data_IF_588223866251
#
_entry.id   IF_588223866251
#
_cell.length_a   1.000
_cell.length_b   1.000
_cell.length_c   1.000
_cell.angle_alpha   90.00
_cell.angle_beta   90.00
_cell.angle_gamma   90.00
#
_symmetry.space_group_name_H-M   'P 1'
#
loop_
_entity.id
_entity.type
_entity.pdbx_description
1 polymer ?
#
# COMPACT_ATOMS: atom_id res chain seq x y z
N UNK A 1 35.86 7.61 -11.76
CA UNK A 1 35.25 7.72 -12.74
C UNK A 1 33.94 7.84 -12.15
N UNK A 2 32.56 8.44 -12.14
CA UNK A 2 31.37 8.55 -11.70
C UNK A 2 30.69 7.98 -12.52
N UNK A 3 30.97 6.80 -12.57
CA UNK A 3 30.35 5.34 -13.53
C UNK A 3 29.60 4.53 -12.92
N UNK A 4 28.37 4.62 -13.07
CA UNK A 4 27.51 3.31 -12.28
C UNK A 4 27.51 2.04 -13.11
N UNK A 5 27.61 0.67 -12.23
CA UNK A 5 27.04 -0.60 -13.49
C UNK A 5 26.35 -1.30 -12.44
N UNK A 6 24.98 -1.34 -13.71
CA UNK A 6 23.33 -1.82 -12.86
C UNK A 6 23.84 -3.29 -13.06
N UNK A 7 23.77 -4.40 -12.39
CA UNK A 7 23.10 -5.54 -12.47
C UNK A 7 22.06 -6.44 -11.38
N UNK A 8 21.95 -7.30 -12.00
CA UNK A 8 20.50 -8.06 -11.22
C UNK A 8 19.60 -8.59 -11.98
N UNK A 9 17.77 -8.53 -10.91
CA UNK A 9 17.20 -9.75 -11.76
C UNK A 9 15.81 -8.64 -11.26
N UNK A 10 14.60 -9.55 -11.80
CA UNK A 10 13.17 -9.09 -10.86
C UNK A 10 12.71 -10.53 -11.07
N UNK A 11 11.62 -11.24 -10.19
CA UNK A 11 10.51 -12.36 -10.83
C UNK A 11 9.13 -11.76 -9.52
N UNK A 12 8.22 -12.93 -9.95
CA UNK A 12 6.80 -12.64 -9.22
C UNK A 12 6.01 -11.70 -9.87
N UNK A 13 6.10 -11.05 -11.20
CA UNK A 13 5.17 -10.02 -11.19
C UNK A 13 3.60 -10.73 -11.63
N UNK A 14 2.41 -10.12 -11.04
CA UNK A 14 1.52 -10.27 -10.94
C UNK A 14 0.80 -10.35 -12.55
N UNK A 15 1.49 -9.57 -13.24
CA UNK A 15 1.51 -9.37 -15.19
C UNK A 15 2.32 -9.14 -15.57
N UNK A 16 2.50 -9.26 -16.82
CA UNK A 16 3.17 -9.05 -17.80
C UNK A 16 3.53 -7.91 -17.89
N UNK A 17 5.36 -7.48 -17.81
CA UNK A 17 5.81 -6.29 -17.40
C UNK A 17 5.51 -5.82 -18.93
N UNK A 18 5.61 -4.06 -18.56
CA UNK A 18 5.38 -2.69 -19.58
C UNK A 18 6.21 -1.93 -19.95
N UNK A 19 6.70 -1.63 -20.73
CA UNK A 19 7.34 -0.44 -21.20
C UNK A 19 6.37 0.70 -20.86
N UNK A 20 7.00 1.28 -19.46
CA UNK A 20 7.06 3.18 -19.52
C UNK A 20 8.08 4.12 -19.95
N UNK A 21 8.11 4.74 -20.75
CA UNK A 21 8.91 5.86 -21.04
C UNK A 21 10.14 5.02 -22.02
N UNK A 22 9.55 3.79 -22.39
CA UNK A 22 10.47 2.95 -23.39
C UNK A 22 11.51 2.44 -22.78
N UNK A 23 11.31 1.42 -21.60
CA UNK A 23 11.68 1.05 -20.56
C UNK A 23 10.89 0.23 -20.04
N UNK A 24 11.34 -1.29 -19.77
CA UNK A 24 10.43 -1.95 -18.72
C UNK A 24 10.20 -1.91 -16.90
N UNK A 25 11.82 -0.95 -16.47
CA UNK A 25 11.96 -0.50 -15.35
C UNK A 25 13.16 0.58 -15.32
N UNK A 26 13.20 1.19 -14.21
CA UNK A 26 13.86 2.47 -14.13
C UNK A 26 14.83 2.38 -12.99
N UNK A 27 15.81 2.67 -12.87
CA UNK A 27 16.75 3.69 -11.39
C UNK A 27 16.43 4.72 -11.54
N UNK A 28 15.43 5.11 -10.35
CA UNK A 28 14.73 6.52 -9.74
C UNK A 28 15.81 7.35 -8.82
N UNK A 29 15.74 8.74 -8.14
CA UNK A 29 16.18 9.29 -7.72
C UNK A 29 15.77 9.55 -6.45
N UNK A 30 15.34 9.16 -5.24
CA UNK A 30 14.69 9.20 -3.68
C UNK A 30 15.02 8.25 -2.84
N UNK A 31 14.27 7.93 -1.58
CA UNK A 31 15.13 7.52 -0.68
C UNK A 31 14.00 6.14 -0.55
N UNK A 32 13.94 5.59 0.06
CA UNK A 32 12.76 4.19 0.26
C UNK A 32 11.19 4.60 1.15
N UNK A 33 10.92 5.89 1.35
CA UNK A 33 9.66 6.31 1.66
C UNK A 33 9.52 7.32 0.69
N UNK A 34 9.93 7.81 -0.47
CA UNK A 34 9.63 8.93 -1.28
C UNK A 34 9.55 8.50 -2.78
N UNK A 35 8.51 9.44 -3.49
CA UNK A 35 8.46 8.72 -4.83
C UNK A 35 9.56 9.51 -5.71
N UNK A 36 10.68 9.12 -5.99
CA UNK A 36 11.91 9.89 -6.75
C UNK A 36 11.73 10.17 -8.68
N UNK A 37 12.24 10.98 -9.20
CA UNK A 37 12.33 10.75 -10.46
C UNK A 37 13.01 10.05 -11.22
N UNK A 38 12.48 9.64 -12.51
CA UNK A 38 13.76 8.84 -13.21
C UNK A 38 15.03 9.43 -13.45
N UNK A 39 15.97 8.62 -12.62
CA UNK A 39 17.55 8.57 -13.48
C UNK A 39 17.48 8.30 -14.45
N UNK A 40 17.57 6.89 -14.95
CA UNK A 40 18.21 6.05 -16.39
C UNK A 40 16.36 5.34 -16.32
N UNK A 41 16.94 4.83 -17.61
CA UNK A 41 16.18 3.56 -17.89
C UNK A 41 17.23 2.48 -17.94
N UNK A 42 15.98 1.11 -17.79
CA UNK A 42 17.03 -0.22 -17.51
C UNK A 42 16.96 -0.73 -19.12
N UNK A 43 18.14 -1.47 -19.34
CA UNK A 43 17.50 -2.17 -20.37
C UNK A 43 17.81 -3.61 -20.15
N UNK A 44 16.78 -4.54 -19.61
CA UNK A 44 15.60 -5.21 -18.96
C UNK A 44 15.59 -6.67 -20.07
N UNK A 45 16.15 -7.89 -19.86
CA UNK A 45 15.85 -8.96 -20.85
C UNK A 45 14.51 -9.70 -20.08
N UNK A 46 13.62 -9.30 -20.45
CA UNK A 46 12.32 -10.25 -20.25
C UNK A 46 12.51 -11.40 -20.07
N UNK A 47 12.15 -12.57 -19.29
CA UNK A 47 11.68 -13.83 -19.31
C UNK A 47 10.71 -14.36 -19.90
N UNK A 48 9.89 -15.47 -19.13
CA UNK A 48 9.03 -16.13 -19.67
C UNK A 48 7.67 -15.38 -18.92
N UNK A 49 7.08 -15.15 -19.66
CA UNK A 49 5.89 -14.53 -19.67
C UNK A 49 6.30 -13.35 -19.39
N UNK A 50 7.16 -12.39 -19.15
CA UNK A 50 7.22 -10.65 -18.97
C UNK A 50 7.25 -10.93 -17.60
N UNK A 51 7.19 -11.88 -16.48
CA UNK A 51 6.90 -11.84 -15.51
C UNK A 51 8.31 -11.93 -14.26
N UNK A 52 8.94 -11.97 -15.13
CA UNK A 52 10.62 -11.65 -14.85
C UNK A 52 11.59 -10.97 -15.43
N UNK A 53 12.81 -10.60 -15.07
CA UNK A 53 13.70 -9.98 -15.91
C UNK A 53 15.34 -9.76 -15.37
N UNK A 54 16.23 -9.91 -16.29
CA UNK A 54 17.66 -9.94 -15.79
C UNK A 54 18.31 -8.83 -16.32
N UNK A 55 18.74 -7.85 -15.42
CA UNK A 55 19.61 -6.84 -15.78
C UNK A 55 21.22 -7.19 -16.08
N UNK A 56 21.67 -6.86 -17.18
CA UNK A 56 23.28 -7.05 -17.16
C UNK A 56 24.14 -6.25 -17.30
N UNK A 57 24.87 -5.66 -16.74
CA UNK A 57 25.84 -4.69 -16.46
C UNK A 57 26.39 -3.97 -17.61
N UNK A 58 26.86 -5.63 -18.59
CA UNK A 58 26.86 -4.87 -19.71
C UNK A 58 26.32 -3.76 -21.03
N UNK A 59 24.75 -3.89 -20.65
CA UNK A 59 23.80 -2.93 -20.95
C UNK A 59 23.62 -1.85 -20.32
N UNK A 60 23.74 -1.87 -18.99
CA UNK A 60 23.40 -0.89 -18.14
C UNK A 60 24.52 0.07 -17.25
N UNK A 61 25.66 0.33 -18.21
CA UNK A 61 26.51 1.31 -17.66
C UNK A 61 25.91 2.56 -17.93
N UNK A 62 26.13 3.47 -16.72
CA UNK A 62 25.50 5.14 -16.95
C UNK A 62 27.00 5.95 -16.02
N UNK A 63 26.86 7.27 -16.78
CA UNK A 63 27.53 8.07 -16.46
C UNK A 63 26.79 8.68 -15.43
N UNK A 64 27.07 9.13 -14.11
CA UNK A 64 26.34 9.56 -13.16
C UNK A 64 26.89 11.07 -12.80
N UNK A 65 25.88 12.04 -13.12
CA UNK A 65 26.41 13.50 -12.42
C UNK A 65 26.71 13.79 -10.81
N UNK A 66 26.96 14.45 -10.80
CA UNK A 66 28.33 14.69 -9.28
C UNK A 66 26.65 14.54 -8.20
N UNK A 67 25.46 15.06 -8.58
CA UNK A 67 24.60 15.18 -8.00
C UNK A 67 23.92 13.93 -7.39
N UNK A 68 23.74 12.81 -8.61
CA UNK A 68 23.35 11.50 -8.60
C UNK A 68 24.51 10.81 -8.11
N UNK A 69 25.73 10.91 -7.88
CA UNK A 69 26.78 10.29 -7.03
C UNK A 69 26.04 10.19 -4.89
N UNK A 70 26.12 11.72 -5.15
CA UNK A 70 25.66 11.69 -4.37
C UNK A 70 24.45 11.40 -3.48
N UNK A 71 23.24 11.37 -4.38
CA UNK A 71 22.18 10.55 -4.04
C UNK A 71 22.62 9.03 -3.78
N UNK A 72 23.42 8.43 -5.04
CA UNK A 72 23.85 7.08 -4.53
C UNK A 72 24.11 6.99 -3.35
N UNK A 73 25.51 7.78 -2.99
CA UNK A 73 26.29 7.56 -1.70
C UNK A 73 25.43 7.68 -0.64
N UNK A 74 24.19 8.94 -0.37
CA UNK A 74 23.11 8.43 0.59
C UNK A 74 22.01 7.50 0.25
N UNK A 75 22.38 6.55 -0.48
CA UNK A 75 21.09 5.62 -1.03
C UNK A 75 19.93 5.80 -1.07
N UNK A 76 19.76 6.82 -1.72
CA UNK A 76 19.04 7.84 -1.99
C UNK A 76 18.52 7.29 -3.92
N UNK A 77 18.85 6.01 -4.11
CA UNK A 77 18.58 5.46 -5.72
C UNK A 77 17.53 4.03 -5.49
N UNK A 78 16.45 3.70 -6.33
CA UNK A 78 15.92 2.63 -6.28
C UNK A 78 15.64 2.20 -7.32
N UNK A 79 15.48 0.85 -7.93
CA UNK A 79 14.65 0.63 -9.43
C UNK A 79 13.09 0.39 -9.05
N UNK A 80 12.58 0.31 -9.66
CA UNK A 80 11.36 0.35 -10.04
C UNK A 80 10.84 0.09 -11.80
N UNK A 81 9.89 -1.53 -11.40
CA UNK A 81 9.75 -1.83 -12.68
C UNK A 81 8.21 -2.24 -12.77
N UNK A 82 7.72 -1.93 -14.10
CA UNK A 82 6.02 -1.66 -14.19
C UNK A 82 5.78 -2.76 -15.19
N UNK A 83 4.37 -3.67 -14.96
CA UNK A 83 3.61 -4.11 -15.28
C UNK A 83 1.98 -4.21 -16.35
N UNK A 84 1.18 -4.69 -16.17
CA UNK A 84 0.06 -4.48 -16.70
C UNK A 84 -0.82 -3.97 -15.82
N UNK A 85 -0.42 -4.50 -14.62
CA UNK A 85 -1.69 -3.95 -13.64
C UNK A 85 -1.02 -3.03 -12.67
N UNK A 86 0.40 -2.62 -12.64
CA UNK A 86 0.83 -2.02 -12.11
C UNK A 86 1.83 -0.93 -12.50
N UNK A 87 0.96 0.18 -13.84
CA UNK A 87 1.86 0.94 -14.56
C UNK A 87 2.93 1.97 -13.55
N UNK A 88 2.36 2.59 -12.67
CA UNK A 88 3.18 3.13 -11.59
C UNK A 88 4.04 2.26 -11.06
N UNK A 89 4.48 1.24 -10.83
CA UNK A 89 5.42 0.38 -10.44
C UNK A 89 4.91 -1.01 -9.73
N UNK A 90 5.26 -2.03 -9.78
CA UNK A 90 4.76 -3.02 -9.09
C UNK A 90 6.06 -3.93 -7.99
N UNK A 91 7.25 -3.83 -8.68
CA UNK A 91 8.06 -3.94 -8.07
C UNK A 91 9.16 -2.76 -7.52
N UNK A 92 10.10 -2.57 -6.30
CA UNK A 92 10.76 -1.49 -6.10
C UNK A 92 11.96 -1.82 -5.05
N UNK A 93 13.09 -2.08 -5.30
CA UNK A 93 14.29 -2.20 -4.90
C UNK A 93 14.93 -1.08 -4.61
N UNK A 94 15.81 -0.38 -3.18
CA UNK A 94 16.38 0.01 -2.96
C UNK A 94 18.03 -0.32 -3.28
N UNK A 95 18.79 0.48 -3.86
CA UNK A 95 20.06 0.46 -4.11
C UNK A 95 20.58 0.78 -3.02
N UNK A 96 21.02 -0.23 -2.12
CA UNK A 96 21.81 0.06 -1.08
C UNK A 96 23.65 -0.32 -1.01
N UNK A 97 24.65 -0.21 0.10
CA UNK A 97 25.54 -1.05 0.22
C UNK A 97 25.44 -2.43 0.28
N UNK A 98 26.60 -3.22 -0.33
CA UNK A 98 26.28 -4.96 -0.25
C UNK A 98 26.69 -5.14 1.02
N UNK A 99 26.90 -4.26 1.89
CA UNK A 99 26.66 -4.85 3.62
C UNK A 99 25.08 -4.04 4.06
N UNK A 100 23.96 -4.97 3.72
CA UNK A 100 22.87 -4.84 4.00
C UNK A 100 22.58 -5.98 5.34
N UNK A 101 21.68 -5.65 5.94
CA UNK A 101 20.88 -6.67 6.87
C UNK A 101 19.47 -6.06 7.27
N UNK A 102 18.90 -7.13 6.99
CA UNK A 102 17.02 -6.78 6.90
C UNK A 102 16.94 -5.79 8.46
N UNK A 103 16.02 -4.69 8.62
CA UNK A 103 15.97 -4.30 9.75
C UNK A 103 14.73 -5.04 10.59
N UNK A 104 15.30 -4.97 12.04
CA UNK A 104 14.24 -5.59 13.33
C UNK A 104 12.56 -5.51 13.02
N UNK A 105 12.42 -6.53 13.50
CA UNK A 105 10.88 -6.99 13.13
C UNK A 105 10.36 -5.78 13.96
N UNK A 106 9.30 -5.35 13.48
CA UNK A 106 8.52 -4.38 14.10
C UNK A 106 7.72 -4.69 14.91
N UNK A 107 7.12 -3.91 15.99
CA UNK A 107 6.49 -4.78 17.33
C UNK A 107 4.52 -3.97 17.01
N UNK A 108 3.62 -4.63 16.79
CA UNK A 108 2.45 -4.31 16.77
C UNK A 108 2.32 -3.96 18.74
N UNK A 109 1.44 -2.41 18.37
CA UNK A 109 1.06 -1.88 19.57
C UNK A 109 -0.38 -1.78 19.58
N UNK A 110 -0.99 -1.57 18.77
CA UNK A 110 -2.36 -1.69 18.14
C UNK A 110 -3.30 -2.01 17.17
N UNK A 111 -4.17 -2.41 17.39
CA UNK A 111 -4.90 -2.98 18.31
C UNK A 111 -4.20 -3.97 19.18
N UNK A 112 -4.86 -4.48 20.44
CA UNK A 112 -4.93 -5.32 21.13
C UNK A 112 -4.97 -7.17 20.28
N UNK A 113 -4.25 -7.76 20.35
CA UNK A 113 -4.59 -9.35 20.42
C UNK A 113 -5.95 -9.65 20.10
N UNK A 114 -6.24 -10.12 19.48
CA UNK A 114 -7.83 -10.56 19.66
C UNK A 114 -9.14 -9.69 19.63
N UNK A 115 -8.42 -8.57 19.53
CA UNK A 115 -9.63 -7.24 19.68
C UNK A 115 -11.13 -7.27 18.88
N UNK A 116 -11.93 -6.85 19.81
CA UNK A 116 -13.26 -6.88 18.79
C UNK A 116 -13.38 -5.59 18.98
N UNK A 117 -13.55 -5.06 17.29
CA UNK A 117 -14.03 -3.45 16.71
C UNK A 117 -15.40 -3.68 16.13
N UNK A 118 -16.67 -3.19 16.99
CA UNK A 118 -17.79 -2.84 16.74
C UNK A 118 -17.72 -1.38 15.65
N UNK A 119 -17.94 -1.71 13.71
CA UNK A 119 -17.93 -0.75 12.76
C UNK A 119 -19.87 -0.42 13.28
N UNK A 120 -19.48 0.64 13.89
CA UNK A 120 -21.13 1.27 14.12
C UNK A 120 -20.56 2.82 14.14
N UNK A 121 -21.87 3.72 13.53
CA UNK A 121 -21.84 4.93 13.78
C UNK A 121 -21.03 5.76 12.33
N UNK A 122 -20.48 6.77 12.66
CA UNK A 122 -20.18 8.15 11.87
C UNK A 122 -18.85 6.87 10.88
N UNK A 123 -19.21 7.20 9.07
CA UNK A 123 -18.29 6.49 8.53
C UNK A 123 -16.90 6.90 8.15
N UNK A 124 -16.68 8.50 9.12
CA UNK A 124 -15.58 8.95 9.07
C UNK A 124 -14.74 8.59 10.72
N UNK A 125 -15.32 8.10 11.60
CA UNK A 125 -14.91 7.21 12.69
C UNK A 125 -13.53 6.59 12.02
N UNK A 126 -12.13 7.20 12.91
CA UNK A 126 -11.17 6.63 12.38
C UNK A 126 -10.86 5.54 12.97
N UNK A 127 -10.47 4.73 12.07
CA UNK A 127 -9.61 3.48 12.89
C UNK A 127 -8.10 3.90 12.92
N UNK A 128 -7.05 3.57 13.87
CA UNK A 128 -5.83 2.77 13.67
C UNK A 128 -5.03 1.75 13.65
N UNK A 129 -4.03 1.18 13.36
CA UNK A 129 -2.68 0.50 13.58
C UNK A 129 -2.05 1.20 13.67
N UNK A 130 -1.44 0.65 15.22
CA UNK A 130 0.40 1.41 15.44
C UNK A 130 1.51 0.43 16.06
N UNK A 131 2.14 0.52 15.89
CA UNK A 131 3.38 0.15 16.06
C UNK A 131 4.64 0.71 16.64
N UNK A 132 5.88 0.05 17.37
CA UNK A 132 7.31 0.76 17.58
C UNK A 132 8.19 0.92 16.51
N UNK A 133 8.41 1.79 16.23
CA UNK A 133 9.38 1.97 15.06
C UNK A 133 10.67 0.61 14.90
N UNK A 134 10.67 -0.18 14.21
CA UNK A 134 11.91 -0.75 14.28
C UNK A 134 13.17 -0.31 13.53
N UNK A 135 14.31 -0.80 14.20
CA UNK A 135 15.68 -0.27 13.78
C UNK A 135 16.56 -1.12 12.80
N UNK A 136 17.12 -0.74 12.25
CA UNK A 136 17.94 -1.19 10.92
C UNK A 136 19.28 -1.26 11.40
N UNK A 137 20.08 -2.26 11.55
CA UNK A 137 21.55 -2.69 11.93
C UNK A 137 22.70 -1.53 11.30
N UNK A 138 22.36 -1.44 10.12
CA UNK A 138 23.34 -0.61 9.47
C UNK A 138 22.93 1.21 9.60
N UNK A 139 22.07 1.09 9.99
CA UNK A 139 21.11 2.74 9.94
C UNK A 139 20.63 3.49 8.91
N UNK A 140 20.18 2.22 7.92
CA UNK A 140 19.32 2.99 6.65
C UNK A 140 17.79 3.53 7.09
N UNK A 141 17.43 4.08 6.37
CA UNK A 141 16.38 4.38 6.37
C UNK A 141 15.11 3.59 6.12
N UNK A 142 13.86 3.58 7.10
CA UNK A 142 12.78 2.30 6.79
C UNK A 142 11.48 3.00 6.62
N UNK A 143 10.80 2.35 5.59
CA UNK A 143 9.41 2.75 5.34
C UNK A 143 8.51 1.05 5.85
N UNK A 144 7.22 1.27 5.86
CA UNK A 144 6.05 0.27 6.57
C UNK A 144 5.69 0.14 5.84
N UNK A 145 4.47 -1.02 5.82
CA UNK A 145 3.88 -2.11 4.83
C UNK A 145 2.50 -2.23 6.07
N UNK A 146 1.58 -2.21 6.28
CA UNK A 146 0.53 -2.74 6.64
C UNK A 146 -0.38 -3.42 5.94
N UNK A 147 -0.48 -5.10 6.55
CA UNK A 147 -1.18 -5.90 6.19
C UNK A 147 -2.35 -6.33 6.74
N UNK A 148 -3.61 -6.63 5.71
CA UNK A 148 -4.54 -7.51 6.41
C UNK A 148 -5.05 -8.47 5.74
N UNK A 149 -5.27 -9.57 6.04
CA UNK A 149 -5.22 -10.59 5.16
C UNK A 149 -6.64 -11.63 6.01
N UNK A 150 -7.56 -12.53 4.98
CA UNK A 150 -8.46 -13.42 5.69
C UNK A 150 -8.29 -14.87 6.34
N UNK A 151 -6.77 -14.83 6.29
CA UNK A 151 -6.33 -15.76 6.74
C UNK A 151 -4.93 -15.35 7.32
N UNK A 152 -4.29 -16.71 8.47
CA UNK A 152 -2.75 -16.38 9.52
C UNK A 152 -1.93 -16.75 8.49
N UNK A 153 -1.83 -17.03 7.16
CA UNK A 153 -0.75 -17.42 6.36
C UNK A 153 -0.74 -16.45 5.63
N UNK A 154 -1.29 -15.45 5.48
CA UNK A 154 -1.37 -14.47 4.57
C UNK A 154 -1.28 -14.76 3.55
N UNK A 155 -1.81 -15.63 2.68
CA UNK A 155 -2.00 -16.33 1.48
C UNK A 155 -3.64 -15.02 0.87
N UNK A 156 -4.32 -14.54 1.44
CA UNK A 156 -5.47 -13.64 0.76
C UNK A 156 -5.18 -12.32 1.36
N UNK A 157 -4.15 -11.59 1.18
CA UNK A 157 -4.35 -10.47 1.41
C UNK A 157 -5.21 -9.43 1.27
N UNK A 158 -5.58 -8.69 1.93
CA UNK A 158 -7.17 -7.30 1.44
C UNK A 158 -6.99 -6.11 1.99
N UNK A 159 -5.77 -5.87 2.57
CA UNK A 159 -4.90 -4.55 2.65
C UNK A 159 -3.69 -4.92 2.38
N UNK A 160 -3.19 -4.03 1.66
CA UNK A 160 -1.59 -3.88 1.21
C UNK A 160 -1.02 -2.30 1.33
N UNK A 161 -0.88 -1.54 2.31
CA UNK A 161 -1.25 -0.63 2.34
C UNK A 161 0.79 -0.12 2.79
N UNK A 162 1.57 0.56 2.21
CA UNK A 162 2.71 1.46 2.13
C UNK A 162 2.38 2.77 2.90
N UNK A 163 2.49 2.88 3.96
CA UNK A 163 2.46 4.19 5.20
C UNK A 163 4.34 4.79 4.96
N UNK A 164 5.12 4.59 4.65
CA UNK A 164 6.24 5.47 4.45
C UNK A 164 6.65 5.01 5.71
N UNK A 165 7.61 6.24 6.27
CA UNK A 165 8.07 6.50 7.61
C UNK A 165 7.32 6.18 8.88
N UNK A 166 5.90 6.43 8.74
CA UNK A 166 4.74 6.10 9.31
C UNK A 166 4.73 4.79 10.61
N UNK A 167 4.59 5.12 12.03
CA UNK A 167 4.63 4.21 12.48
C UNK A 167 2.55 3.85 12.66
N UNK A 168 1.89 4.69 12.10
CA UNK A 168 0.46 3.64 11.90
C UNK A 168 0.14 3.85 10.81
N UNK A 169 -0.86 3.01 10.46
CA UNK A 169 -1.97 3.39 9.25
C UNK A 169 -3.22 3.30 9.88
N UNK A 170 -3.59 4.66 9.18
CA UNK A 170 -5.39 4.90 9.16
C UNK A 170 -6.22 4.81 8.15
N UNK A 171 -7.63 4.71 8.95
CA UNK A 171 -8.52 4.53 7.24
C UNK A 171 -9.40 4.78 8.47
N UNK A 172 -10.86 4.58 7.98
CA UNK A 172 -11.80 5.01 8.32
C UNK A 172 -12.84 3.63 8.89
N UNK A 173 -13.66 3.71 9.69
CA UNK A 173 -15.35 2.61 9.46
C UNK A 173 -16.02 2.89 8.06
N UNK A 174 -16.12 3.69 7.41
CA UNK A 174 -16.40 3.51 5.91
C UNK A 174 -16.02 2.74 5.31
N UNK A 175 -14.63 3.11 4.97
CA UNK A 175 -13.80 2.01 4.41
C UNK A 175 -14.27 0.89 4.84
N UNK A 176 -13.37 0.52 5.91
CA UNK A 176 -13.43 -1.05 6.70
C UNK A 176 -14.99 -1.27 6.31
N UNK A 177 -15.81 -1.01 6.04
CA UNK A 177 -17.28 -1.59 6.26
C UNK A 177 -17.86 -1.82 4.54
N UNK A 178 -16.95 -1.00 3.90
CA UNK A 178 -16.63 -1.41 2.54
C UNK A 178 -16.12 -2.56 2.59
N UNK A 179 -14.96 -3.20 2.78
CA UNK A 179 -14.31 -4.05 2.69
C UNK A 179 -15.02 -5.17 3.42
N UNK A 180 -15.67 -5.14 4.10
CA UNK A 180 -16.72 -6.38 4.94
C UNK A 180 -17.66 -6.63 3.96
N UNK A 181 -18.08 -5.92 3.55
CA UNK A 181 -19.06 -5.66 2.08
C UNK A 181 -18.43 -6.71 1.14
N UNK A 182 -17.31 -6.21 0.70
CA UNK A 182 -17.26 -6.92 -0.83
C UNK A 182 -16.74 -8.39 0.06
N UNK A 183 -16.09 -8.49 1.01
CA UNK A 183 -15.77 -9.95 2.11
C UNK A 183 -17.31 -10.48 2.10
N UNK A 184 -17.89 -10.29 1.91
CA UNK A 184 -19.64 -10.88 2.11
C UNK A 184 -19.70 -11.17 3.42
N UNK A 185 -19.62 -10.15 4.59
CA UNK A 185 -20.01 -10.34 5.24
C UNK A 185 -21.29 -9.43 5.97
N UNK A 186 -22.23 -9.77 6.43
CA UNK A 186 -23.76 -9.73 6.60
C UNK A 186 -23.83 -8.62 7.72
N UNK A 187 -24.71 -7.46 8.22
CA UNK A 187 -24.97 -7.02 9.05
C UNK A 187 -25.29 -7.46 9.94
N UNK A 188 -24.06 -7.45 11.02
CA UNK A 188 -24.11 -8.21 12.69
C UNK A 188 -23.57 -9.29 12.61
N UNK A 189 -23.07 -9.72 11.73
CA UNK A 189 -21.70 -10.96 11.63
C UNK A 189 -20.28 -10.38 11.96
N UNK A 190 -19.55 -10.99 12.13
CA UNK A 190 -17.97 -10.91 12.87
C UNK A 190 -17.44 -11.51 11.82
N UNK A 191 -16.43 -10.95 11.16
CA UNK A 191 -15.44 -11.55 10.40
C UNK A 191 -13.92 -11.16 11.33
N UNK A 192 -12.93 -12.52 11.42
CA UNK A 192 -11.64 -12.37 12.15
C UNK A 192 -10.97 -12.06 11.10
N UNK A 193 -9.97 -10.92 10.79
CA UNK A 193 -8.56 -10.77 10.24
C UNK A 193 -7.48 -10.58 10.90
N UNK A 194 -6.35 -11.17 10.42
CA UNK A 194 -5.00 -11.00 10.61
C UNK A 194 -4.68 -10.33 9.99
N UNK A 195 -3.68 -9.37 10.81
CA UNK A 195 -2.69 -7.87 10.65
C UNK A 195 -1.36 -7.69 11.21
N UNK A 196 -0.50 -7.44 10.24
CA UNK A 196 0.67 -7.47 10.31
C UNK A 196 1.11 -5.92 9.93
N UNK A 197 2.35 -5.65 10.64
CA UNK A 197 3.00 -4.91 9.80
C UNK A 197 4.88 -5.49 9.55
N UNK A 198 5.01 -4.76 8.57
CA UNK A 198 6.32 -5.37 7.65
C UNK A 198 7.02 -3.99 7.33
N UNK A 199 8.56 -3.80 7.96
CA UNK A 199 9.28 -3.24 8.13
C UNK A 199 10.62 -3.25 7.05
N UNK A 200 10.92 -2.29 5.98
CA UNK A 200 11.72 -2.70 4.86
C UNK A 200 12.63 -0.85 4.88
N UNK A 201 14.07 -1.96 4.57
CA UNK A 201 14.68 -0.93 4.31
C UNK A 201 14.91 -0.28 2.54
N UNK A 202 13.82 -1.01 1.42
CA UNK A 202 13.53 -0.95 0.58
C UNK A 202 14.47 -2.29 -0.39
N UNK A 203 15.35 -2.84 0.03
CA UNK A 203 15.87 -4.27 -0.42
C UNK A 203 16.05 -5.41 0.45
N UNK A 204 15.53 -4.88 1.73
CA UNK A 204 15.08 -6.80 2.80
C UNK A 204 14.11 -5.93 3.84
N UNK A 205 13.55 -7.31 3.83
CA UNK A 205 11.90 -6.81 4.72
C UNK A 205 11.72 -7.78 6.19
N UNK A 206 11.50 -7.42 6.93
CA UNK A 206 11.10 -8.47 8.02
C UNK A 206 9.65 -7.74 8.61
N UNK A 207 8.38 -8.74 8.72
CA UNK A 207 7.63 -8.47 9.05
C UNK A 207 7.27 -8.85 10.68
N UNK A 208 6.29 -8.06 11.70
CA UNK A 208 6.17 -8.54 12.67
C UNK A 208 5.20 -9.61 12.80
N UNK A 209 5.46 -10.25 14.12
CA UNK A 209 3.99 -10.88 14.39
C UNK A 209 2.59 -10.64 14.44
N UNK A 210 1.59 -11.30 13.43
CA UNK A 210 0.84 -11.20 13.60
C UNK A 210 -0.15 -11.30 14.67
N UNK A 211 -1.40 -10.32 14.31
CA UNK A 211 -1.80 -9.82 15.77
C UNK A 211 -3.41 -10.48 14.58
N UNK A 212 -4.48 -11.19 15.73
CA UNK A 212 -5.98 -10.81 15.18
C UNK A 212 -6.85 -9.79 15.87
N UNK A 213 -8.13 -9.68 14.51
CA UNK A 213 -9.07 -8.78 15.23
C UNK A 213 -10.01 -9.16 14.50
N UNK A 214 -11.19 -9.02 15.56
CA UNK A 214 -12.73 -9.20 14.99
C UNK A 214 -13.17 -7.83 14.94
N UNK A 215 -13.38 -7.86 13.24
CA UNK A 215 -14.45 -6.83 12.91
C UNK A 215 -15.95 -7.45 12.93
N UNK A 216 -17.06 -6.81 13.90
CA UNK A 216 -18.37 -6.22 13.90
C UNK A 216 -19.12 -5.69 13.52
N UNK A 217 -19.66 -6.10 12.08
CA UNK A 217 -20.30 -4.83 10.90
C UNK A 217 -21.53 -4.63 11.42
N UNK A 218 -21.58 -3.76 11.92
CA UNK A 218 -22.71 -2.72 12.34
C UNK A 218 -23.15 -1.79 11.32
N UNK A 219 -24.23 -1.06 12.20
CA UNK A 219 -24.15 -0.02 11.23
C UNK A 219 -23.64 1.42 10.88
N UNK A 220 -22.68 1.53 9.70
CA UNK A 220 -22.05 2.51 9.37
C UNK A 220 -23.15 3.74 8.77
N UNK A 221 -23.05 4.91 9.71
CA UNK A 221 -23.92 6.23 8.69
C UNK A 221 -23.25 6.84 8.28
N UNK A 222 -23.34 7.77 7.18
CA UNK A 222 -22.85 8.66 6.16
C UNK A 222 -22.82 10.35 6.85
N UNK A 223 -21.76 10.26 7.44
CA UNK A 223 -22.03 11.92 7.62
C UNK A 223 -22.21 12.56 6.15
N UNK A 224 -23.51 12.81 5.93
CA UNK A 224 -24.15 13.99 4.80
C UNK A 224 -24.29 15.09 5.71
N UNK A 225 -23.24 15.69 6.20
CA UNK A 225 -23.22 17.10 6.54
C UNK A 225 -23.31 17.91 5.29
N UNK A 226 -24.58 18.20 4.78
CA UNK A 226 -25.12 18.76 3.96
C UNK A 226 -26.19 18.36 3.13
N UNK A 227 -27.17 17.50 3.29
CA UNK A 227 -28.35 17.67 3.10
C UNK A 227 -29.48 17.67 3.97
N UNK A 228 -29.85 18.97 4.05
CA UNK A 228 -30.45 19.46 4.65
C UNK A 228 -32.13 18.85 3.50
N UNK A 229 -32.48 17.49 3.96
CA UNK A 229 -33.80 16.95 3.43
C UNK A 229 -34.25 16.86 4.76
N UNK A 230 -34.24 17.86 5.49
CA UNK A 230 -35.90 17.99 5.89
C UNK A 230 -36.72 18.10 4.93
N UNK A 231 -38.26 17.63 4.25
CA UNK A 231 -38.71 17.98 3.59
C UNK A 231 -39.24 19.36 3.47
N UNK A 232 -39.09 20.20 2.56
CA UNK A 232 -39.14 21.81 2.60
C UNK A 232 -40.64 22.03 3.02
N UNK A 233 -41.65 20.72 2.58
CA UNK A 233 -42.77 20.87 1.61
C UNK A 233 -43.17 19.71 2.66
N UNK A 234 -44.62 19.52 3.51
CA UNK A 234 -45.31 18.73 3.94
C UNK A 234 -46.69 19.74 2.88
N UNK A 235 -47.27 19.11 2.16
CA UNK A 235 -48.29 19.74 1.33
C UNK A 235 -48.98 18.52 1.38
N UNK A 236 -49.93 18.57 2.64
CA UNK A 236 -51.35 18.23 3.00
C UNK A 236 -51.98 18.56 1.40
N UNK A 237 -52.28 17.95 0.44
CA UNK A 237 -53.23 18.16 -0.82
C UNK A 237 -54.42 18.29 -0.80
N UNK A 238 -55.55 19.48 -0.66
CA UNK A 238 -56.69 19.03 -0.23
C UNK A 238 -56.78 18.10 -1.33
N UNK A 239 -58.05 16.96 -0.34
CA UNK A 239 -58.81 16.05 -1.09
C UNK A 239 -60.34 16.91 -1.12
N UNK A 240 -60.45 17.07 -2.73
CA UNK A 240 -61.99 17.31 -3.17
C UNK A 240 -62.13 18.53 -3.83
N UNK A 241 -63.05 18.51 -5.21
CA UNK A 241 -64.04 17.45 -5.31
C UNK A 241 -64.20 17.23 -6.45
N UNK A 242 -64.62 15.96 -6.61
CA UNK A 242 -65.03 14.82 -7.91
C UNK A 242 -65.62 15.83 -9.20
N UNK A 243 -65.52 15.21 -10.31
CA UNK A 243 -66.31 15.97 -11.43
C UNK A 243 -67.77 15.19 -11.53
N UNK A 244 -68.53 16.06 -11.88
CA UNK A 244 -69.99 15.63 -12.42
C UNK A 244 -71.19 16.06 -11.14
N UNK A 245 -72.25 16.25 -11.39
CA UNK A 245 -73.27 17.01 -12.54
C UNK A 245 -74.10 18.04 -11.34
N UNK A 246 -74.79 19.15 -12.20
CA UNK A 246 -74.98 19.65 -13.78
C UNK A 246 -74.60 20.82 -15.14
#
# INVERSE_FOLDING_TARGET
NGTIMVNGGFEGLSSSAIEIAGTAGHLHAGAVNENGGVAFGLDIALGENDTSGTIASSANMFSLSTEQQTILFDEGMYVNVHSENFNAGELRGQVLFSTNFAPAAPVLTGPADDATLSLEGASTTAFEATWDAASDTNGNELAYIWQASTDAEFSNIVVNANVGASTSFETTFGVLDTLLTDLGVDLGATATIYHRVIATDGSDETASEPRTANLERGMVTSNEEGISDSPDEFTLGQNYPNPFNP
#
